data_IF_477956371029
#
_entry.id   IF_477956371029
#
_cell.length_a   1.000
_cell.length_b   1.000
_cell.length_c   1.000
_cell.angle_alpha   90.00
_cell.angle_beta   90.00
_cell.angle_gamma   90.00
#
_symmetry.space_group_name_H-M   'P 1'
#
loop_
_entity.id
_entity.type
_entity.pdbx_description
1 polymer ?
#
# COMPACT_ATOMS: atom_id res chain seq x y z
N UNK A 1 -50.85 20.40 85.04
CA UNK A 1 -50.93 19.41 83.58
C UNK A 1 -49.75 18.91 83.40
N UNK A 2 -49.73 17.84 82.64
CA UNK A 2 -48.52 16.72 82.02
C UNK A 2 -48.48 17.23 80.74
N UNK A 3 -47.38 17.96 80.66
CA UNK A 3 -46.80 18.10 78.63
C UNK A 3 -45.97 16.84 78.83
N UNK A 4 -46.28 16.03 77.76
CA UNK A 4 -45.56 15.32 76.76
C UNK A 4 -44.73 15.55 76.45
N UNK A 5 -43.42 14.68 76.44
CA UNK A 5 -42.10 15.47 75.65
C UNK A 5 -42.34 14.06 74.39
N UNK A 6 -42.63 14.44 73.07
CA UNK A 6 -42.60 13.60 71.95
C UNK A 6 -40.84 13.67 71.50
N UNK A 7 -40.56 12.44 71.55
CA UNK A 7 -39.22 12.10 70.70
C UNK A 7 -39.19 12.03 69.39
N UNK A 8 -38.36 13.25 68.51
CA UNK A 8 -38.00 12.33 67.50
C UNK A 8 -36.82 12.28 66.81
N UNK A 9 -36.81 10.56 66.15
CA UNK A 9 -35.74 10.38 65.37
C UNK A 9 -35.42 10.56 64.14
N UNK A 10 -34.20 11.62 63.90
CA UNK A 10 -33.47 11.83 63.22
C UNK A 10 -32.75 10.86 62.21
N UNK A 11 -33.15 10.17 61.08
CA UNK A 11 -31.98 9.40 59.92
C UNK A 11 -31.17 9.98 59.29
N UNK A 12 -29.82 9.59 60.03
CA UNK A 12 -29.17 10.14 58.97
C UNK A 12 -28.66 9.41 57.46
N UNK A 13 -29.12 9.88 56.64
CA UNK A 13 -28.56 9.50 55.13
C UNK A 13 -27.26 9.75 54.68
N UNK A 14 -26.17 8.70 54.87
CA UNK A 14 -24.65 8.92 54.33
C UNK A 14 -25.09 8.63 53.16
N UNK A 15 -24.49 10.02 52.20
CA UNK A 15 -24.45 9.49 51.07
C UNK A 15 -22.45 9.13 50.42
N UNK A 16 -22.12 7.95 49.88
CA UNK A 16 -21.53 8.06 49.10
C UNK A 16 -20.61 8.51 48.32
N UNK A 17 -19.89 9.40 47.69
CA UNK A 17 -19.17 10.25 46.60
C UNK A 17 -18.38 8.95 46.53
N UNK A 18 -18.68 8.28 45.09
CA UNK A 18 -17.54 7.46 44.37
C UNK A 18 -16.94 8.91 43.41
N UNK A 19 -15.93 8.94 43.69
CA UNK A 19 -14.65 9.55 43.22
C UNK A 19 -14.23 8.82 42.26
N UNK A 20 -14.60 8.74 40.83
CA UNK A 20 -14.54 8.26 39.84
C UNK A 20 -12.61 8.75 39.27
N UNK A 21 -11.88 8.06 39.47
CA UNK A 21 -10.36 8.08 38.81
C UNK A 21 -10.72 8.24 37.17
N UNK A 22 -10.58 9.45 37.04
CA UNK A 22 -9.71 9.66 35.18
C UNK A 22 -8.60 8.81 35.22
N UNK A 23 -7.98 7.81 34.67
CA UNK A 23 -7.08 7.37 34.16
C UNK A 23 -6.58 8.10 32.77
N UNK A 24 -6.30 9.08 32.60
CA UNK A 24 -5.34 10.09 31.96
C UNK A 24 -4.66 9.08 30.90
N UNK A 25 -5.05 8.15 29.88
CA UNK A 25 -4.55 7.41 29.20
C UNK A 25 -2.82 8.08 28.76
N UNK A 26 -2.07 7.02 28.92
CA UNK A 26 -0.38 8.08 28.59
C UNK A 26 -0.60 8.63 26.97
N UNK A 27 -0.45 9.39 26.82
CA UNK A 27 -0.79 10.30 25.26
C UNK A 27 0.70 9.75 24.77
N UNK A 28 -0.18 8.56 23.60
CA UNK A 28 0.55 7.60 22.60
C UNK A 28 1.52 8.67 21.47
N UNK A 29 2.47 8.70 21.82
CA UNK A 29 3.90 9.82 21.20
C UNK A 29 3.99 9.02 19.94
N UNK A 30 3.63 9.35 18.68
CA UNK A 30 4.36 8.88 17.30
C UNK A 30 5.88 9.07 17.95
N UNK A 31 6.91 7.78 17.61
CA UNK A 31 8.03 7.05 17.72
C UNK A 31 8.49 7.55 16.27
N UNK A 32 9.91 8.49 16.48
CA UNK A 32 11.66 8.26 14.90
C UNK A 32 11.67 7.53 15.41
N UNK A 33 12.22 6.70 15.06
CA UNK A 33 12.89 5.38 14.68
C UNK A 33 14.18 5.52 13.46
N UNK A 34 15.11 5.93 14.05
CA UNK A 34 16.36 5.99 13.36
C UNK A 34 16.73 4.43 12.94
N UNK A 35 16.73 3.94 11.68
CA UNK A 35 17.49 2.65 11.20
C UNK A 35 18.50 2.64 10.24
N UNK A 36 19.52 1.70 10.98
CA UNK A 36 20.51 1.60 10.66
C UNK A 36 20.72 0.85 9.42
N UNK A 37 21.40 0.71 8.52
CA UNK A 37 21.76 -0.22 6.61
C UNK A 37 22.15 -1.43 7.41
N UNK A 38 20.74 -2.32 7.63
CA UNK A 38 20.71 -3.82 7.44
C UNK A 38 19.37 -4.15 7.27
N UNK A 39 19.24 -5.32 7.15
CA UNK A 39 18.39 -6.11 7.23
C UNK A 39 17.71 -6.22 8.43
N UNK A 40 18.07 -6.59 9.39
CA UNK A 40 17.96 -7.09 10.80
C UNK A 40 17.29 -5.79 11.17
N UNK A 41 18.14 -4.28 11.42
CA UNK A 41 17.60 -3.46 12.02
C UNK A 41 16.14 -2.65 11.08
N UNK A 42 16.42 -2.86 10.23
CA UNK A 42 14.52 -2.83 9.39
C UNK A 42 13.25 -3.61 10.17
N UNK A 43 14.21 -4.42 9.74
CA UNK A 43 12.82 -5.50 10.32
C UNK A 43 12.32 -5.43 11.76
N UNK A 44 13.41 -5.22 12.18
CA UNK A 44 13.09 -4.70 13.74
C UNK A 44 12.96 -3.48 14.28
N UNK A 45 12.93 -2.31 13.54
CA UNK A 45 12.42 -1.37 13.36
C UNK A 45 10.51 -1.45 13.08
N UNK A 46 10.13 -2.10 12.26
CA UNK A 46 8.69 -2.66 11.52
C UNK A 46 8.21 -3.57 12.58
N UNK A 47 9.03 -4.48 13.25
CA UNK A 47 8.34 -5.16 13.90
C UNK A 47 7.68 -4.24 15.79
N UNK A 48 9.00 -3.12 15.80
CA UNK A 48 8.83 -2.15 16.84
C UNK A 48 7.62 -1.26 16.84
N UNK A 49 7.64 -0.68 15.56
CA UNK A 49 6.05 -0.06 14.83
C UNK A 49 4.88 -0.30 14.76
N UNK A 50 4.91 -2.00 14.68
CA UNK A 50 3.58 -3.17 14.72
C UNK A 50 3.24 -3.02 16.11
N UNK A 51 4.37 -2.58 17.26
CA UNK A 51 3.77 -3.15 18.40
C UNK A 51 2.67 -2.38 19.30
N UNK A 52 2.76 -1.42 18.73
CA UNK A 52 1.79 -0.32 19.12
C UNK A 52 0.60 0.08 18.26
N UNK A 53 -0.89 0.56 18.25
CA UNK A 53 -1.28 1.19 17.45
C UNK A 53 -1.09 2.40 17.31
N UNK A 54 -0.22 3.09 17.31
CA UNK A 54 0.33 4.34 17.23
C UNK A 54 0.78 4.68 15.83
N UNK A 55 1.07 5.71 14.60
CA UNK A 55 1.65 6.13 13.60
C UNK A 55 3.16 6.23 14.26
N UNK A 56 3.94 5.51 13.74
CA UNK A 56 5.48 5.75 14.21
C UNK A 56 6.35 5.58 12.64
N UNK A 57 7.42 6.70 12.64
CA UNK A 57 8.40 7.23 11.67
C UNK A 57 9.72 6.16 11.75
N UNK A 58 9.38 5.84 10.57
CA UNK A 58 10.90 5.08 10.26
C UNK A 58 11.94 5.69 9.46
N UNK A 59 12.74 6.25 10.03
CA UNK A 59 13.60 7.40 8.91
C UNK A 59 14.97 6.00 8.53
N UNK A 60 15.35 5.83 7.31
CA UNK A 60 15.33 5.20 6.68
C UNK A 60 17.26 5.65 6.50
N UNK A 61 18.42 4.74 6.49
CA UNK A 61 19.76 5.71 6.80
C UNK A 61 20.30 5.96 5.26
N UNK A 62 19.88 7.33 4.97
CA UNK A 62 20.21 7.80 3.62
C UNK A 62 20.85 7.03 2.49
N UNK A 63 20.92 7.21 1.73
CA UNK A 63 21.56 6.06 0.37
C UNK A 63 21.55 5.14 0.57
N UNK A 64 21.51 4.32 1.81
CA UNK A 64 21.33 2.74 2.02
C UNK A 64 20.35 1.53 0.82
N UNK A 65 20.84 0.80 1.00
CA UNK A 65 20.12 -0.63 0.36
C UNK A 65 20.17 -1.53 0.98
N UNK A 66 18.97 -1.54 1.59
CA UNK A 66 18.40 -2.86 2.46
C UNK A 66 18.14 -3.76 1.55
N UNK A 67 19.22 -4.88 2.21
CA UNK A 67 19.61 -6.37 0.83
C UNK A 67 18.56 -6.96 1.71
N UNK A 68 17.71 -7.15 1.44
CA UNK A 68 16.53 -8.53 1.91
C UNK A 68 17.30 -10.26 1.64
N UNK A 69 17.47 -11.10 2.98
CA UNK A 69 17.88 -12.40 2.08
C UNK A 69 17.29 -12.92 2.31
N UNK A 70 16.14 -12.79 3.57
CA UNK A 70 15.59 -14.19 4.13
C UNK A 70 13.60 -13.15 3.94
N UNK A 71 12.75 -13.86 4.64
CA UNK A 71 11.14 -13.53 4.43
C UNK A 71 11.32 -12.98 5.91
N UNK A 72 9.88 -12.37 6.62
CA UNK A 72 10.08 -11.77 7.85
C UNK A 72 8.84 -11.87 8.25
N UNK A 73 7.90 -11.84 7.56
CA UNK A 73 6.31 -11.53 7.86
C UNK A 73 5.62 -12.89 6.88
N UNK A 74 6.52 -14.65 7.68
CA UNK A 74 5.72 -15.43 6.91
C UNK A 74 6.87 -16.06 5.35
N UNK A 75 6.42 -16.51 5.12
CA UNK A 75 7.36 -17.17 3.89
C UNK A 75 7.43 -16.41 2.72
N UNK A 76 6.81 -15.20 2.34
CA UNK A 76 6.80 -14.44 1.74
C UNK A 76 6.25 -12.95 1.53
N UNK A 77 7.13 -12.62 2.70
CA UNK A 77 7.57 -11.25 2.68
C UNK A 77 9.04 -10.91 3.10
N UNK A 78 9.42 -10.16 2.84
CA UNK A 78 10.42 -9.64 3.59
C UNK A 78 10.55 -9.14 5.06
N UNK A 79 9.27 -8.16 4.33
CA UNK A 79 9.54 -7.16 5.58
C UNK A 79 8.18 -7.97 6.67
N UNK A 80 7.98 -7.95 8.00
CA UNK A 80 6.81 -8.23 8.97
C UNK A 80 5.82 -7.76 8.11
N UNK A 81 5.03 -8.71 8.79
CA UNK A 81 3.37 -7.86 7.82
C UNK A 81 2.96 -6.75 8.49
N UNK A 82 2.70 -5.65 7.65
CA UNK A 82 2.63 -4.00 8.31
C UNK A 82 1.14 -4.20 8.88
N UNK A 83 1.10 -4.27 9.71
CA UNK A 83 -0.26 -4.47 11.15
C UNK A 83 -1.06 -2.82 11.50
N UNK A 84 0.02 -1.74 11.57
CA UNK A 84 0.03 -0.54 12.32
C UNK A 84 0.24 0.43 10.99
N UNK A 85 0.26 1.91 11.43
CA UNK A 85 0.46 2.98 10.63
C UNK A 85 1.97 3.19 10.58
N UNK A 86 2.39 3.29 9.34
CA UNK A 86 3.84 2.86 9.27
C UNK A 86 4.69 3.91 8.70
N UNK A 87 4.92 5.12 8.48
CA UNK A 87 5.76 6.07 7.86
C UNK A 87 7.51 5.27 7.49
N UNK A 88 7.75 5.37 6.42
CA UNK A 88 8.91 5.14 6.24
C UNK A 88 9.64 6.55 5.18
N UNK A 89 10.63 7.20 5.79
CA UNK A 89 11.64 8.31 5.16
C UNK A 89 12.97 7.85 4.31
N UNK A 90 12.72 7.92 2.89
CA UNK A 90 14.20 7.85 2.09
C UNK A 90 15.67 9.15 2.29
N UNK A 91 16.16 9.09 1.46
CA UNK A 91 16.32 8.24 0.10
C UNK A 91 16.98 7.08 0.66
N UNK A 92 16.34 5.60 0.34
CA UNK A 92 16.71 4.86 0.55
C UNK A 92 16.51 3.53 0.24
N UNK A 93 16.66 2.46 -0.39
CA UNK A 93 16.17 1.61 -1.47
C UNK A 93 16.34 0.15 -0.49
N UNK A 94 14.72 -0.62 -0.62
CA UNK A 94 14.55 -2.13 -0.17
C UNK A 94 14.75 -2.94 -1.05
N UNK A 95 15.97 -3.95 -1.47
CA UNK A 95 15.74 -4.73 -2.36
C UNK A 95 15.49 -6.02 -1.88
N UNK A 96 14.58 -7.39 -2.22
CA UNK A 96 15.07 -8.62 -2.05
C UNK A 96 16.37 -8.98 -2.91
N UNK A 97 17.58 -9.33 -2.21
CA UNK A 97 18.97 -9.70 -2.62
C UNK A 97 19.43 -10.70 -1.65
N UNK A 98 17.95 -11.81 -1.86
CA UNK A 98 17.98 -13.59 -1.64
C UNK A 98 19.54 -14.16 -2.68
N UNK A 99 20.26 -15.11 -2.04
CA UNK A 99 21.38 -15.92 -2.95
C UNK A 99 21.28 -16.17 -3.92
N UNK A 100 21.54 -16.23 -5.26
CA UNK A 100 21.27 -16.73 -6.66
C UNK A 100 20.14 -16.02 -7.24
N UNK A 101 19.26 -14.77 -6.55
CA UNK A 101 17.89 -14.52 -6.94
C UNK A 101 16.89 -15.29 -7.11
N UNK A 102 17.06 -16.56 -6.12
CA UNK A 102 16.28 -17.55 -6.16
C UNK A 102 15.19 -17.36 -5.24
N UNK A 103 15.04 -16.67 -4.07
CA UNK A 103 14.19 -16.10 -3.21
C UNK A 103 12.89 -15.51 -3.29
N UNK A 104 11.62 -16.60 -3.38
CA UNK A 104 10.00 -16.05 -3.67
C UNK A 104 9.65 -14.85 -2.60
N UNK A 105 10.05 -14.01 -2.34
CA UNK A 105 9.86 -13.18 -1.46
C UNK A 105 9.12 -11.41 -1.88
N UNK A 106 7.86 -11.38 -1.58
CA UNK A 106 7.65 -9.69 -1.80
C UNK A 106 8.11 -8.83 -1.05
N UNK A 107 8.25 -6.96 -1.19
CA UNK A 107 8.82 -6.63 -0.48
C UNK A 107 8.07 -6.40 1.02
N UNK A 108 6.89 -5.80 0.65
CA UNK A 108 6.24 -5.89 1.53
C UNK A 108 4.64 -6.25 1.60
N UNK A 109 3.87 -6.29 2.46
CA UNK A 109 2.07 -6.80 2.77
C UNK A 109 1.90 -5.96 4.09
N UNK A 110 0.85 -5.34 3.30
CA UNK A 110 0.00 -3.94 4.10
C UNK A 110 -1.49 -4.85 4.80
N UNK A 111 -0.85 -5.32 6.04
CA UNK A 111 -3.00 -5.98 6.26
C UNK A 111 -4.04 -4.90 6.19
N UNK A 112 -5.01 -5.28 6.63
CA UNK A 112 -6.59 -4.79 6.80
C UNK A 112 -6.22 -4.00 7.71
N UNK A 113 -5.50 -3.58 8.67
CA UNK A 113 -5.58 -2.27 9.73
C UNK A 113 -4.20 -1.65 9.49
N UNK A 114 -3.55 -1.84 8.55
CA UNK A 114 -2.08 -1.63 8.63
C UNK A 114 -2.32 -0.10 7.47
N UNK A 115 -1.02 0.80 7.66
CA UNK A 115 -1.17 1.61 6.68
C UNK A 115 0.28 1.90 5.93
N UNK A 116 0.65 1.79 5.15
CA UNK A 116 1.96 2.31 4.48
C UNK A 116 2.27 3.60 3.85
N UNK A 117 3.28 4.65 4.37
CA UNK A 117 3.59 6.03 3.83
C UNK A 117 5.37 6.11 3.59
N UNK A 118 5.25 5.82 2.07
CA UNK A 118 6.76 5.94 1.66
C UNK A 118 7.08 7.34 0.91
N UNK A 119 8.01 7.78 2.14
CA UNK A 119 8.28 9.45 1.75
C UNK A 119 9.62 9.51 1.27
N UNK A 120 9.88 11.00 0.07
CA UNK A 120 11.56 11.46 0.44
C UNK A 120 12.18 10.31 -0.36
N UNK A 121 12.19 9.72 -1.15
CA UNK A 121 12.80 8.56 -2.59
C UNK A 121 13.03 6.93 -2.06
N UNK A 122 12.31 6.45 -1.20
CA UNK A 122 11.60 5.39 -0.75
C UNK A 122 11.71 4.56 -2.41
N UNK A 123 12.88 3.68 -2.33
CA UNK A 123 12.64 2.71 -3.32
C UNK A 123 12.17 1.13 -3.42
N UNK A 124 11.47 0.98 -3.35
CA UNK A 124 11.04 -0.60 -3.45
C UNK A 124 11.17 -1.52 -4.51
N UNK A 125 12.42 -2.64 -4.75
CA UNK A 125 12.68 -3.60 -6.11
C UNK A 125 12.92 -4.61 -5.98
N UNK A 126 13.23 -5.66 -6.89
CA UNK A 126 13.44 -6.55 -7.10
C UNK A 126 12.25 -7.78 -6.19
N UNK A 127 11.19 -7.37 -5.79
CA UNK A 127 10.71 -8.13 -5.31
C UNK A 127 10.03 -9.69 -5.86
N UNK A 128 10.27 -10.58 -5.70
CA UNK A 128 10.09 -11.63 -6.40
C UNK A 128 9.41 -12.60 -5.57
N UNK A 129 8.10 -12.91 -6.01
CA UNK A 129 6.98 -13.54 -5.53
C UNK A 129 5.83 -14.75 -6.27
N UNK A 130 6.21 -15.78 -5.83
CA UNK A 130 4.60 -17.08 -5.89
C UNK A 130 3.19 -16.38 -5.74
N UNK A 131 2.98 -15.29 -5.55
CA UNK A 131 1.83 -15.14 -5.27
C UNK A 131 1.24 -13.54 -5.97
N UNK A 132 0.77 -12.89 -5.15
CA UNK A 132 0.10 -10.95 -5.82
C UNK A 132 1.37 -9.99 -5.27
N UNK A 133 1.59 -8.75 -5.77
CA UNK A 133 1.97 -7.68 -5.14
C UNK A 133 3.85 -8.08 -5.07
N UNK A 134 4.26 -8.37 -6.25
CA UNK A 134 5.41 -8.28 -5.96
C UNK A 134 6.69 -7.44 -5.18
N UNK A 135 6.37 -6.14 -5.53
CA UNK A 135 6.94 -4.93 -4.50
C UNK A 135 6.08 -5.23 -3.64
N UNK A 136 4.48 -4.59 -3.63
CA UNK A 136 3.72 -4.68 -2.24
C UNK A 136 2.52 -5.28 -2.52
N UNK A 137 2.09 -6.11 -1.53
CA UNK A 137 0.75 -6.93 -1.43
C UNK A 137 -0.14 -5.65 -0.64
N UNK A 138 -1.30 -4.65 -0.97
CA UNK A 138 -2.12 -3.85 0.12
C UNK A 138 -3.14 -4.45 0.21
N UNK A 139 -3.49 -4.89 1.25
CA UNK A 139 -5.41 -5.19 2.24
C UNK A 139 -6.06 -3.96 3.03
N UNK A 140 -4.84 -3.48 3.04
CA UNK A 140 -5.17 -1.56 3.73
C UNK A 140 -4.94 -0.68 3.05
N UNK A 141 -3.81 0.28 3.60
CA UNK A 141 -3.46 1.49 2.85
C UNK A 141 -2.14 1.99 2.76
N UNK A 142 -2.09 2.11 1.22
CA UNK A 142 -0.48 2.56 0.66
C UNK A 142 -0.32 4.03 0.60
N UNK A 143 0.53 4.61 0.35
CA UNK A 143 0.44 5.79 0.19
C UNK A 143 1.93 6.26 -0.29
N UNK A 144 2.82 6.00 -1.79
CA UNK A 144 3.73 6.93 -1.75
C UNK A 144 3.70 8.13 -2.11
N UNK A 145 4.98 9.28 -2.13
CA UNK A 145 5.27 10.54 -2.41
C UNK A 145 6.53 10.39 -2.92
N UNK A 146 6.91 10.65 -3.82
CA UNK A 146 8.32 10.59 -4.64
C UNK A 146 9.14 9.77 -4.23
N UNK A 147 8.52 8.85 -3.95
CA UNK A 147 8.73 7.06 -4.04
C UNK A 147 8.98 6.34 -5.13
N UNK A 148 9.39 4.88 -5.50
CA UNK A 148 9.44 4.26 -6.63
C UNK A 148 9.11 2.68 -6.15
N UNK A 149 8.12 2.24 -6.82
CA UNK A 149 8.40 1.00 -7.05
C UNK A 149 8.51 0.19 -8.27
N UNK A 150 10.02 -0.35 -8.75
CA UNK A 150 10.25 -0.87 -9.84
C UNK A 150 11.27 -2.15 -9.87
N UNK A 151 10.92 -3.11 -10.87
CA UNK A 151 11.54 -4.06 -11.18
C UNK A 151 11.18 -5.46 -10.25
N UNK A 152 9.63 -4.91 -10.30
CA UNK A 152 9.34 -6.13 -9.08
C UNK A 152 8.43 -7.22 -9.28
N UNK A 153 8.43 -8.58 -9.58
CA UNK A 153 7.72 -9.30 -9.92
C UNK A 153 6.87 -10.55 -9.11
N UNK A 154 5.78 -10.52 -9.92
CA UNK A 154 4.93 -11.37 -9.41
C UNK A 154 4.18 -12.35 -10.10
N UNK A 155 4.02 -13.93 -9.67
CA UNK A 155 3.29 -14.87 -10.82
C UNK A 155 2.20 -14.17 -10.93
N UNK A 156 1.08 -13.79 -9.65
CA UNK A 156 -0.25 -13.77 -10.02
C UNK A 156 -0.12 -12.02 -10.31
N UNK A 157 -1.33 -11.61 -9.89
CA UNK A 157 -1.60 -9.79 -10.05
C UNK A 157 -1.11 -9.11 -9.38
N UNK A 158 -0.80 -7.90 -9.99
CA UNK A 158 0.33 -6.54 -9.59
C UNK A 158 1.63 -7.03 -9.49
N UNK A 159 2.40 -6.65 -10.10
CA UNK A 159 3.89 -6.89 -10.21
C UNK A 159 4.63 -5.86 -9.70
N UNK A 160 4.17 -4.71 -9.43
CA UNK A 160 4.71 -3.59 -8.56
C UNK A 160 4.03 -3.60 -7.45
N UNK A 161 1.96 -3.52 -6.99
CA UNK A 161 1.19 -3.20 -6.26
C UNK A 161 0.41 -3.82 -6.57
N UNK A 162 -0.12 -5.36 -5.72
CA UNK A 162 -1.98 -5.52 -5.89
C UNK A 162 -2.47 -5.08 -4.92
N UNK A 163 -3.74 -4.47 -4.86
CA UNK A 163 -4.77 -3.83 -4.25
C UNK A 163 -5.27 -4.39 -4.04
N UNK A 164 -5.59 -5.73 -3.11
CA UNK A 164 -6.73 -6.75 -3.18
C UNK A 164 -7.45 -6.64 -1.84
N UNK A 165 -8.98 -7.34 -2.27
CA UNK A 165 -9.77 -6.79 -1.01
C UNK A 165 -9.81 -7.87 0.15
N UNK A 166 -9.93 -7.65 0.98
CA UNK A 166 -10.74 -8.55 2.12
C UNK A 166 -12.00 -8.28 2.47
N UNK A 167 -12.66 -9.97 2.34
CA UNK A 167 -14.04 -9.93 2.70
C UNK A 167 -14.80 -9.18 3.51
N UNK A 168 -13.81 -9.12 5.07
CA UNK A 168 -14.63 -8.74 6.37
C UNK A 168 -13.74 -7.46 6.68
N UNK A 169 -12.75 -6.63 5.59
CA UNK A 169 -11.49 -5.93 5.54
C UNK A 169 -12.07 -3.97 5.31
N UNK A 170 -11.42 -3.10 6.13
CA UNK A 170 -11.10 -2.11 5.34
C UNK A 170 -11.22 -2.03 3.36
N UNK A 171 -11.91 -1.78 2.53
CA UNK A 171 -11.25 -1.65 1.49
C UNK A 171 -9.95 -0.72 1.01
N UNK A 172 -9.23 -1.39 0.27
CA UNK A 172 -8.02 -1.28 0.00
C UNK A 172 -7.29 0.05 -0.57
N UNK A 173 -6.49 0.51 -0.18
CA UNK A 173 -6.68 2.03 -0.81
C UNK A 173 -5.08 2.36 -1.16
N UNK A 174 -4.69 2.79 -2.55
CA UNK A 174 -3.21 2.83 -2.66
C UNK A 174 -3.31 4.51 -3.47
N UNK A 175 -2.42 5.35 -3.13
CA UNK A 175 -2.21 6.45 -3.44
C UNK A 175 -0.76 6.82 -4.17
N UNK A 176 -0.11 7.41 -5.17
CA UNK A 176 0.72 7.70 -5.77
C UNK A 176 0.91 8.79 -5.86
N UNK A 177 1.69 9.76 -5.60
CA UNK A 177 2.20 11.26 -5.67
C UNK A 177 3.40 11.84 -6.22
N UNK A 178 3.84 11.70 -7.63
CA UNK A 178 5.05 11.98 -8.23
C UNK A 178 6.09 10.50 -8.05
N UNK A 179 5.68 9.60 -7.76
CA UNK A 179 6.11 8.36 -7.79
C UNK A 179 6.11 6.87 -8.72
N UNK A 180 6.62 7.01 -9.68
CA UNK A 180 7.08 5.99 -10.63
C UNK A 180 7.02 4.97 -10.37
N UNK A 181 6.39 3.72 -11.43
CA UNK A 181 6.17 2.40 -11.17
C UNK A 181 6.85 1.92 -12.77
N UNK A 182 7.66 1.60 -12.63
CA UNK A 182 8.78 1.28 -13.58
C UNK A 182 9.16 -0.03 -13.71
N UNK A 183 8.97 -1.73 -14.83
CA UNK A 183 9.63 -2.30 -15.10
C UNK A 183 9.24 -3.68 -14.00
N UNK A 184 7.91 -3.63 -13.64
CA UNK A 184 7.55 -4.30 -13.27
C UNK A 184 6.82 -5.82 -13.43
N UNK A 185 6.54 -6.92 -13.48
CA UNK A 185 6.09 -7.82 -14.33
C UNK A 185 4.94 -8.54 -13.48
N UNK A 186 4.07 -9.04 -14.23
CA UNK A 186 3.45 -10.40 -13.53
C UNK A 186 3.54 -11.29 -14.68
N UNK A 187 3.47 -12.97 -14.60
CA UNK A 187 4.32 -13.66 -14.96
C UNK A 187 2.86 -14.51 -15.66
N UNK A 188 1.35 -14.48 -15.08
CA UNK A 188 0.24 -14.93 -15.02
C UNK A 188 -1.26 -13.98 -14.61
N UNK A 189 -1.04 -13.33 -14.38
CA UNK A 189 -1.61 -11.91 -13.58
C UNK A 189 -1.57 -10.84 -14.10
N UNK A 190 -2.93 -10.05 -13.86
CA UNK A 190 -2.75 -8.66 -14.80
C UNK A 190 -2.40 -7.71 -13.83
N UNK A 191 -2.02 -6.65 -14.05
CA UNK A 191 -1.74 -5.19 -13.35
C UNK A 191 -0.22 -5.22 -13.78
N UNK A 192 0.57 -5.04 -14.53
CA UNK A 192 2.33 -5.15 -14.48
C UNK A 192 2.84 -4.45 -13.02
N UNK A 193 2.45 -2.96 -13.28
CA UNK A 193 2.27 -2.15 -12.22
C UNK A 193 1.91 -1.88 -11.21
N UNK A 194 0.65 -1.91 -11.59
CA UNK A 194 -0.80 -2.12 -10.09
C UNK A 194 -1.99 -3.03 -10.89
N UNK A 195 -2.28 -3.54 -10.24
CA UNK A 195 -3.88 -4.68 -10.07
C UNK A 195 -4.69 -3.40 -8.71
N UNK A 196 -5.74 -3.03 -9.18
CA UNK A 196 -6.39 -2.70 -8.59
C UNK A 196 -8.02 -3.37 -8.84
N UNK A 197 -8.02 -4.27 -7.65
CA UNK A 197 -8.91 -5.13 -7.57
C UNK A 197 -10.57 -4.88 -7.10
N UNK A 198 -10.91 -6.08 -6.71
CA UNK A 198 -12.52 -5.19 -6.29
C UNK A 198 -12.47 -4.70 -5.05
N UNK A 199 -13.67 -3.82 -4.93
CA UNK A 199 -13.74 -2.85 -4.02
C UNK A 199 -12.52 -1.45 -3.80
N UNK A 200 -11.35 -1.88 -4.50
CA UNK A 200 -10.06 -1.04 -4.05
C UNK A 200 -10.21 -0.16 -4.89
N UNK A 201 -9.66 1.27 -4.17
CA UNK A 201 -9.40 2.49 -4.79
C UNK A 201 -7.68 2.97 -5.04
N UNK A 202 -7.50 3.59 -6.44
CA UNK A 202 -6.26 3.51 -6.66
C UNK A 202 -6.26 5.23 -7.44
N UNK A 203 -5.63 5.81 -6.67
CA UNK A 203 -4.92 7.55 -6.94
C UNK A 203 -4.01 7.60 -7.71
N UNK A 204 -3.69 7.54 -8.62
CA UNK A 204 -2.17 8.32 -9.10
C UNK A 204 -1.95 9.70 -9.66
N UNK A 205 -1.23 10.61 -9.13
CA UNK A 205 -1.12 11.96 -9.48
C UNK A 205 0.77 12.37 -9.53
N UNK A 206 0.76 12.83 -10.75
CA UNK A 206 1.71 13.54 -10.91
C UNK A 206 1.89 15.11 -10.57
N UNK A 207 2.80 15.58 -10.89
CA UNK A 207 2.35 17.02 -10.69
C UNK A 207 2.65 17.68 -11.70
N UNK A 208 2.45 18.83 -11.80
CA UNK A 208 2.19 19.94 -13.21
C UNK A 208 3.89 20.34 -13.67
N UNK A 209 3.94 20.04 -14.66
CA UNK A 209 5.66 20.36 -15.47
C UNK A 209 6.74 18.52 -14.93
N UNK A 210 6.20 18.09 -14.31
CA UNK A 210 6.86 16.63 -14.13
C UNK A 210 5.69 15.37 -14.24
N UNK A 211 5.16 15.06 -15.11
CA UNK A 211 3.87 14.27 -14.99
C UNK A 211 4.65 12.96 -14.91
N UNK A 212 3.93 12.22 -13.43
CA UNK A 212 3.66 10.65 -13.65
C UNK A 212 4.33 9.45 -14.38
N UNK A 213 5.03 8.46 -14.33
CA UNK A 213 5.62 7.67 -15.48
C UNK A 213 4.74 6.23 -14.47
N UNK A 214 4.09 5.46 -15.63
CA UNK A 214 3.89 3.60 -15.42
C UNK A 214 4.48 3.55 -16.92
N UNK A 215 5.74 3.34 -16.93
CA UNK A 215 6.44 2.73 -17.74
C UNK A 215 6.79 1.14 -17.92
N UNK A 216 7.29 0.33 -18.87
CA UNK A 216 8.06 -0.68 -19.33
C UNK A 216 7.57 -1.88 -18.71
N UNK A 217 6.16 -1.76 -18.32
CA UNK A 217 5.62 -2.99 -16.80
C UNK A 217 4.75 -4.15 -17.74
N UNK A 218 5.11 -4.86 -17.45
CA UNK A 218 4.50 -6.36 -18.09
C UNK A 218 3.66 -6.77 -17.29
N UNK A 219 2.18 -7.64 -17.91
CA UNK A 219 1.09 -8.59 -17.48
C UNK A 219 0.66 -9.10 -18.54
N UNK A 220 -0.17 -10.10 -17.86
CA UNK A 220 -1.67 -10.51 -18.69
C UNK A 220 -2.51 -9.82 -19.49
N UNK A 221 -2.87 -9.05 -18.58
CA UNK A 221 -3.81 -7.52 -19.25
C UNK A 221 -3.25 -6.71 -18.29
N UNK A 222 -3.43 -5.29 -18.94
CA UNK A 222 -3.19 -4.26 -18.36
C UNK A 222 -1.99 -3.51 -17.72
N UNK A 223 -0.77 -3.96 -18.71
CA UNK A 223 0.83 -3.71 -18.64
C UNK A 223 1.12 -3.36 -17.73
N UNK A 224 0.47 -1.72 -17.99
CA UNK A 224 0.51 -0.53 -16.72
C UNK A 224 -0.02 -0.84 -15.65
N UNK A 225 -1.79 -0.93 -15.71
CA UNK A 225 -2.94 -0.67 -14.68
C UNK A 225 -3.54 -1.83 -15.21
N UNK A 226 -4.41 -2.72 -14.19
CA UNK A 226 -5.58 -3.55 -14.58
C UNK A 226 -6.30 -3.16 -13.57
N UNK A 227 -7.91 -2.68 -13.60
CA UNK A 227 -8.39 -1.96 -13.06
C UNK A 227 -9.93 -3.29 -13.09
N UNK A 228 -9.98 -3.98 -11.82
CA UNK A 228 -11.62 -5.19 -11.69
C UNK A 228 -12.59 -5.21 -10.46
N UNK A 229 -13.74 -4.99 -11.00
CA UNK A 229 -14.49 -4.25 -10.14
C UNK A 229 -14.19 -3.54 -8.84
N UNK A 230 -12.78 -3.08 -9.27
CA UNK A 230 -12.77 -1.24 -8.51
C UNK A 230 -14.04 -0.66 -7.89
N UNK A 231 -13.62 -0.32 -6.56
CA UNK A 231 -14.62 0.90 -6.52
C UNK A 231 -13.92 2.67 -7.26
N UNK A 232 -12.96 2.57 -7.19
CA UNK A 232 -12.41 3.85 -7.95
C UNK A 232 -10.80 3.78 -8.30
N UNK A 233 -10.69 3.89 -10.18
CA UNK A 233 -9.53 4.33 -10.11
C UNK A 233 -9.15 5.75 -10.88
N UNK A 234 -8.15 6.13 -10.41
CA UNK A 234 -8.40 8.23 -10.78
C UNK A 234 -6.61 8.34 -11.43
N UNK A 235 -6.32 9.07 -12.66
CA UNK A 235 -5.03 9.17 -13.37
C UNK A 235 -5.42 10.50 -13.37
N UNK A 236 -4.40 11.87 -12.85
CA UNK A 236 -4.05 12.86 -12.65
C UNK A 236 -2.98 13.19 -13.08
N UNK A 237 -2.51 13.85 -14.64
CA UNK A 237 -0.90 14.33 -14.55
C UNK A 237 -0.29 13.05 -15.01
N UNK A 238 -0.74 11.86 -15.22
CA UNK A 238 -0.29 10.74 -15.26
C UNK A 238 -0.01 10.08 -16.52
N UNK A 239 1.50 9.69 -17.03
CA UNK A 239 1.59 9.04 -18.50
C UNK A 239 1.29 7.54 -18.11
N UNK A 240 0.44 7.02 -18.87
CA UNK A 240 0.96 5.07 -19.06
C UNK A 240 1.51 5.06 -20.61
N UNK A 241 2.80 4.48 -20.53
CA UNK A 241 3.53 4.54 -21.33
C UNK A 241 4.40 3.23 -21.68
N UNK A 242 4.79 2.44 -22.89
CA UNK A 242 5.88 1.80 -23.18
C UNK A 242 5.36 -0.08 -21.79
N UNK A 243 4.20 0.08 -21.69
CA UNK A 243 3.67 -1.50 -21.22
C UNK A 243 3.17 -2.01 -22.09
N UNK A 244 3.26 -3.86 -21.85
CA UNK A 244 3.18 -4.70 -22.32
C UNK A 244 2.38 -5.71 -22.21
N UNK A 245 1.49 -5.97 -22.60
CA UNK A 245 0.67 -7.25 -22.38
C UNK A 245 0.96 -8.61 -22.75
N UNK A 246 1.54 -9.46 -22.22
CA UNK A 246 2.05 -10.77 -22.06
C UNK A 246 1.05 -11.75 -22.90
N UNK A 247 -0.08 -12.00 -22.61
CA UNK A 247 -0.89 -12.76 -23.23
C UNK A 247 -2.00 -11.96 -24.50
N UNK A 248 -1.44 -12.76 -25.85
CA UNK A 248 -2.01 -12.20 -26.77
C UNK A 248 -3.42 -12.17 -27.38
N UNK A 249 -4.22 -12.64 -26.37
CA UNK A 249 -5.52 -12.48 -25.86
C UNK A 249 -6.22 -11.80 -25.31
N UNK A 250 -5.15 -11.15 -24.10
CA UNK A 250 -5.31 -10.08 -23.24
C UNK A 250 -6.04 -8.84 -23.37
N UNK A 251 -4.97 -8.57 -24.99
CA UNK A 251 -5.60 -7.14 -25.27
C UNK A 251 -5.40 -5.49 -24.64
N UNK A 252 -5.05 -5.77 -23.94
CA UNK A 252 -4.69 -3.77 -23.28
C UNK A 252 -2.86 -3.95 -22.81
N UNK A 253 -1.86 -3.59 -23.55
CA UNK A 253 -1.15 -3.49 -22.70
C UNK A 253 -0.66 -2.06 -21.66
N UNK A 254 -1.38 -0.55 -21.93
CA UNK A 254 -1.36 0.24 -20.92
C UNK A 254 -2.15 -0.05 -20.03
N UNK A 255 -3.89 0.23 -20.28
CA UNK A 255 -4.77 -0.23 -18.87
C UNK A 255 -5.38 -0.99 -19.69
N UNK A 256 -6.10 -2.06 -18.72
CA UNK A 256 -7.24 -3.02 -18.56
C UNK A 256 -8.12 -2.34 -17.35
N UNK A 257 -9.28 -3.09 -17.95
CA UNK A 257 -10.82 -1.93 -17.05
C UNK A 257 -11.74 -3.20 -17.05
N UNK A 258 -12.44 -4.02 -15.96
CA UNK A 258 -13.37 -4.69 -15.80
C UNK A 258 -14.26 -3.68 -15.09
N UNK A 259 -15.44 -3.28 -15.33
CA UNK A 259 -16.10 -2.30 -14.11
C UNK A 259 -15.46 -1.48 -13.42
N UNK A 260 -15.99 -0.88 -12.15
CA UNK A 260 -16.03 0.08 -11.68
C UNK A 260 -16.10 1.23 -12.59
N UNK A 261 -15.49 2.17 -11.15
CA UNK A 261 -15.77 3.51 -11.39
C UNK A 261 -14.03 4.18 -12.26
N UNK A 262 -13.87 4.79 -13.27
CA UNK A 262 -12.33 5.14 -13.65
C UNK A 262 -12.48 6.61 -13.97
N UNK A 263 -11.36 7.31 -13.35
CA UNK A 263 -11.34 8.82 -14.18
C UNK A 263 -9.72 9.06 -14.48
N UNK A 264 -9.93 9.84 -16.36
CA UNK A 264 -8.44 10.00 -16.46
C UNK A 264 -8.50 11.57 -16.58
N UNK A 265 -7.55 12.27 -16.10
CA UNK A 265 -7.53 13.81 -16.40
C UNK A 265 -6.27 14.47 -16.70
N UNK A 266 -5.42 15.02 -17.97
CA UNK A 266 -4.27 14.94 -18.56
C UNK A 266 -3.35 13.86 -18.32
N UNK A 267 -3.64 12.56 -18.39
CA UNK A 267 -3.24 11.10 -17.94
C UNK A 267 -3.02 10.23 -19.49
N UNK A 268 -2.43 10.79 -20.21
CA UNK A 268 -1.63 10.14 -22.15
C UNK A 268 -1.69 8.15 -21.15
N UNK A 269 -2.89 8.22 -22.21
CA UNK A 269 -2.07 6.08 -22.26
C UNK A 269 -1.80 6.24 -23.95
N UNK A 270 -0.30 5.86 -23.79
CA UNK A 270 -0.16 5.66 -25.34
C UNK A 270 1.16 4.78 -25.64
N UNK A 271 1.31 4.10 -26.88
CA UNK A 271 2.51 3.71 -27.24
C UNK A 271 3.13 2.51 -26.43
N UNK A 272 1.47 1.57 -25.78
CA UNK A 272 1.32 0.50 -25.01
C UNK A 272 1.02 -0.42 -26.33
N UNK A 273 1.85 -2.07 -25.80
CA UNK A 273 1.52 -3.20 -26.64
C UNK A 273 0.65 -4.47 -26.18
N UNK A 274 -0.20 -4.77 -26.37
CA UNK A 274 -0.23 -4.96 -27.97
C UNK A 274 -1.35 -3.71 -28.21
N UNK A 275 -2.00 -2.56 -27.48
CA UNK A 275 -2.55 -2.00 -27.90
C UNK A 275 -2.82 -0.74 -26.03
N UNK A 276 -3.10 0.46 -26.41
CA UNK A 276 -3.77 1.02 -25.19
C UNK A 276 -4.62 0.60 -23.73
N UNK A 277 -5.93 0.68 -24.66
CA UNK A 277 -6.72 -0.56 -23.58
C UNK A 277 -7.90 -0.88 -24.69
N UNK A 278 -7.90 -2.09 -25.58
CA UNK A 278 -8.26 -2.10 -25.82
C UNK A 278 -9.11 -3.03 -25.41
N UNK A 279 -10.33 -4.23 -25.44
CA UNK A 279 -10.96 -4.79 -24.67
C UNK A 279 -11.78 -4.62 -22.93
N UNK A 280 -11.21 -3.66 -22.63
CA UNK A 280 -11.84 -2.85 -21.61
C UNK A 280 -13.43 -2.64 -21.61
N UNK A 281 -13.90 -2.80 -20.52
CA UNK A 281 -15.56 -2.74 -20.53
C UNK A 281 -16.17 -2.50 -18.97
N UNK A 282 -16.51 -1.23 -18.86
CA UNK A 282 -16.28 -0.53 -20.16
C UNK A 282 -14.95 0.29 -20.34
N UNK A 283 -15.37 0.99 -21.50
CA UNK A 283 -14.27 1.41 -22.13
C UNK A 283 -13.36 2.61 -20.90
N UNK A 284 -11.97 2.65 -21.36
CA UNK A 284 -11.22 3.40 -20.53
C UNK A 284 -11.06 4.90 -20.68
N UNK A 285 -11.80 5.92 -19.97
CA UNK A 285 -12.08 7.23 -20.44
C UNK A 285 -10.82 7.96 -21.41
N UNK A 286 -10.93 8.59 -22.18
CA UNK A 286 -9.89 9.11 -22.77
C UNK A 286 -8.86 8.98 -23.23
N UNK A 287 -8.40 7.28 -23.66
CA UNK A 287 -7.89 6.38 -24.12
C UNK A 287 -7.93 6.26 -25.62
N UNK A 288 -7.08 6.58 -26.57
CA UNK A 288 -7.42 5.71 -27.85
C UNK A 288 -6.25 5.17 -28.04
N UNK A 289 -6.28 3.91 -28.84
CA UNK A 289 -5.78 2.63 -28.77
C UNK A 289 -6.41 1.61 -28.58
#
# INVERSE_FOLDING_TARGET
MRRIRAVVQCLFATTVAAGGLVALAPAAQAITIPVACSENALVAAVNLANSTPISDTLVLAGGCTYRMTTAHGGTANALPVITTPIEMIGPATVANASPLGLGLFRIAEVGPTGSLTLTTGVVFTRGNVLGHGGGILNRGAVTLTGSSLTGNTASGNGGGLANLDTPSGTAPAATFTNSPLSGNLTLLGDGGAVYNGLRGTLTVTGVTGSPLFITGNSAGRGGGISAVNSTATTLTQTAVTNNHALLTLGNSGGVYRQGGTMTTTNAPITANTANNCVGSVPAVPNCTG
#
